data_IF_902460169549
#
_entry.id   IF_902460169549
#
_cell.length_a   1.000
_cell.length_b   1.000
_cell.length_c   1.000
_cell.angle_alpha   90.00
_cell.angle_beta   90.00
_cell.angle_gamma   90.00
#
_symmetry.space_group_name_H-M   'P 1'
#
loop_
_entity.id
_entity.type
_entity.pdbx_description
1 polymer ?
#
# COMPACT_ATOMS: atom_id res chain seq x y z
N UNK A 1 55.42 -2.90 65.54
CA UNK A 1 55.27 -3.97 66.35
C UNK A 1 53.39 -4.39 66.15
N UNK A 2 53.75 -5.62 65.87
CA UNK A 2 52.49 -6.37 65.30
C UNK A 2 51.79 -6.20 63.88
N UNK A 3 52.39 -7.56 62.98
CA UNK A 3 52.18 -8.28 62.53
C UNK A 3 49.87 -8.66 62.15
N UNK A 4 49.44 -8.45 61.10
CA UNK A 4 48.92 -9.57 60.39
C UNK A 4 48.76 -9.75 59.24
N UNK A 5 49.08 -9.60 57.52
CA UNK A 5 48.42 -11.15 57.25
C UNK A 5 47.64 -10.86 56.14
N UNK A 6 48.23 -11.00 55.20
CA UNK A 6 47.67 -11.98 53.50
C UNK A 6 46.65 -11.93 53.22
N UNK A 7 46.16 -12.51 51.67
CA UNK A 7 44.75 -12.96 51.09
C UNK A 7 44.44 -12.29 50.23
N UNK A 8 45.02 -11.70 49.12
CA UNK A 8 44.23 -11.99 47.65
C UNK A 8 45.22 -10.98 46.55
N UNK A 9 46.25 -11.44 46.59
CA UNK A 9 46.88 -11.13 45.17
C UNK A 9 46.00 -12.19 44.10
N UNK A 10 44.53 -11.64 43.46
CA UNK A 10 44.74 -12.85 41.86
C UNK A 10 43.56 -12.18 41.40
N UNK A 11 44.08 -11.69 39.63
CA UNK A 11 43.01 -11.30 39.05
C UNK A 11 42.76 -9.36 38.88
N UNK A 12 43.75 -9.25 38.07
CA UNK A 12 43.42 -7.84 37.20
C UNK A 12 44.61 -7.43 36.25
N UNK A 13 44.46 -8.98 35.47
CA UNK A 13 45.13 -8.85 33.97
C UNK A 13 44.35 -9.20 33.13
N UNK A 14 43.40 -8.78 32.67
CA UNK A 14 42.61 -9.30 31.53
C UNK A 14 41.53 -8.44 30.48
N UNK A 15 41.76 -8.07 29.59
CA UNK A 15 40.62 -7.57 28.57
C UNK A 15 40.55 -6.03 28.77
N UNK A 16 41.18 -5.00 27.97
CA UNK A 16 40.78 -4.09 27.32
C UNK A 16 40.04 -4.27 25.64
N UNK A 17 39.84 -5.19 25.04
CA UNK A 17 39.53 -5.77 24.07
C UNK A 17 37.90 -6.19 23.51
N UNK A 18 37.15 -6.00 24.67
CA UNK A 18 35.96 -6.17 24.16
C UNK A 18 34.87 -4.86 23.56
N UNK A 19 35.72 -3.44 23.68
CA UNK A 19 35.03 -2.09 23.13
C UNK A 19 35.25 -2.20 21.43
N UNK A 20 35.79 -3.22 21.03
CA UNK A 20 36.11 -2.62 18.96
C UNK A 20 34.77 -3.82 18.77
N UNK A 21 34.22 -5.10 18.96
CA UNK A 21 33.04 -5.76 17.87
C UNK A 21 32.02 -4.66 18.60
N UNK A 22 31.55 -4.57 19.27
CA UNK A 22 30.39 -3.63 19.48
C UNK A 22 29.96 -2.69 18.61
N UNK A 23 30.81 -2.18 18.22
CA UNK A 23 31.22 -0.34 16.98
C UNK A 23 30.47 -1.31 15.45
N UNK A 24 31.07 -2.11 15.00
CA UNK A 24 31.12 -2.80 14.18
C UNK A 24 29.79 -3.46 13.51
N UNK A 25 29.11 -3.97 14.86
CA UNK A 25 27.66 -4.34 14.63
C UNK A 25 26.57 -3.28 14.45
N UNK A 26 27.23 -2.40 15.09
CA UNK A 26 26.04 -1.53 14.49
C UNK A 26 26.10 -0.41 13.42
N UNK A 27 27.40 -0.61 12.50
CA UNK A 27 27.27 0.15 11.23
C UNK A 27 26.47 -1.10 9.76
N UNK A 28 26.59 -2.01 10.48
CA UNK A 28 25.68 -3.76 9.44
C UNK A 28 24.39 -2.88 9.52
N UNK A 29 23.64 -2.24 10.48
CA UNK A 29 22.42 -2.63 10.58
C UNK A 29 21.93 -0.99 9.82
N UNK A 30 22.77 -0.28 9.20
CA UNK A 30 21.85 0.76 8.62
C UNK A 30 21.89 0.81 6.97
N UNK A 31 23.14 -0.05 6.99
CA UNK A 31 22.80 -0.93 5.22
C UNK A 31 22.14 -1.23 4.74
N UNK A 32 20.95 -1.37 5.12
CA UNK A 32 19.54 -2.21 4.73
C UNK A 32 18.77 -1.20 4.59
N UNK A 33 19.26 -0.01 4.41
CA UNK A 33 18.01 1.23 3.35
C UNK A 33 18.00 0.63 2.28
N UNK A 34 16.79 0.04 1.81
CA UNK A 34 16.56 -0.76 0.81
C UNK A 34 17.07 0.25 0.05
N UNK A 35 17.69 -0.75 -0.87
CA UNK A 35 18.00 0.33 -2.18
C UNK A 35 16.77 0.56 -3.27
N UNK A 36 16.34 1.66 -3.07
CA UNK A 36 15.09 3.10 -3.80
C UNK A 36 15.94 2.91 -5.01
N UNK A 37 15.89 2.50 -5.83
CA UNK A 37 16.48 2.42 -7.84
C UNK A 37 16.33 3.94 -7.92
N UNK A 38 17.21 4.54 -7.76
CA UNK A 38 16.98 5.99 -8.18
C UNK A 38 16.95 6.28 -9.88
N UNK A 39 15.75 5.96 -10.27
CA UNK A 39 14.71 6.32 -11.23
C UNK A 39 13.80 6.67 -11.27
N UNK A 40 13.23 8.17 -11.86
CA UNK A 40 12.48 8.89 -11.91
C UNK A 40 11.82 8.54 -13.36
N UNK A 41 10.23 8.65 -13.58
CA UNK A 41 9.95 8.81 -14.85
C UNK A 41 9.27 9.18 -15.08
N UNK A 42 9.26 10.20 -16.48
CA UNK A 42 8.13 11.71 -16.29
C UNK A 42 6.40 10.76 -16.99
N UNK A 43 5.84 11.33 -16.38
CA UNK A 43 4.14 11.21 -16.54
C UNK A 43 3.78 12.73 -16.94
N UNK A 44 3.34 12.74 -17.95
CA UNK A 44 1.83 14.00 -18.43
C UNK A 44 0.32 13.42 -17.72
N UNK A 45 0.04 14.89 -17.05
CA UNK A 45 -1.63 14.72 -16.96
C UNK A 45 -1.77 16.15 -17.71
N UNK A 46 -2.82 16.63 -17.36
CA UNK A 46 -3.57 18.26 -17.69
C UNK A 46 -2.83 19.32 -17.28
N UNK A 47 -2.49 19.24 -15.71
CA UNK A 47 -1.42 20.97 -15.25
C UNK A 47 0.04 20.56 -15.82
N UNK A 48 0.50 19.27 -16.44
CA UNK A 48 2.00 19.38 -17.02
C UNK A 48 2.67 17.97 -17.01
N UNK A 49 4.06 18.16 -16.80
CA UNK A 49 4.78 16.71 -16.76
C UNK A 49 5.16 16.58 -15.39
N UNK A 50 5.59 15.49 -14.68
CA UNK A 50 5.38 15.28 -13.15
C UNK A 50 6.18 14.04 -13.17
N UNK A 51 7.42 14.04 -12.14
CA UNK A 51 8.57 13.00 -12.10
C UNK A 51 7.73 11.82 -11.18
N UNK A 52 8.03 10.80 -11.37
CA UNK A 52 7.09 10.01 -10.60
C UNK A 52 8.01 8.95 -10.66
N UNK A 53 8.68 7.89 -8.96
CA UNK A 53 9.38 7.30 -8.65
C UNK A 53 9.13 5.70 -9.65
N UNK A 54 10.15 5.07 -10.49
CA UNK A 54 9.84 4.30 -11.49
C UNK A 54 9.87 2.82 -10.45
N UNK A 55 9.86 2.80 -9.40
CA UNK A 55 9.49 1.45 -8.47
C UNK A 55 8.35 1.69 -8.22
N UNK A 56 7.33 2.42 -8.74
CA UNK A 56 6.27 2.56 -8.41
C UNK A 56 4.94 2.69 -9.49
N UNK A 57 3.94 2.12 -8.80
CA UNK A 57 2.58 1.95 -9.85
C UNK A 57 1.93 3.14 -10.08
N UNK A 58 1.76 4.05 -9.23
CA UNK A 58 0.91 5.01 -9.01
C UNK A 58 1.23 5.69 -10.21
N UNK A 59 0.81 6.56 -10.85
CA UNK A 59 1.02 7.90 -12.37
C UNK A 59 0.87 9.50 -11.65
N UNK A 60 0.67 10.00 -12.45
CA UNK A 60 1.10 11.66 -12.44
C UNK A 60 -0.32 12.50 -11.67
N UNK A 61 -1.23 11.49 -11.35
CA UNK A 61 -2.42 12.04 -10.91
C UNK A 61 -2.08 12.31 -8.66
N UNK A 62 -2.21 11.25 -8.96
CA UNK A 62 -1.63 10.87 -7.62
C UNK A 62 0.00 11.12 -7.12
N UNK A 63 0.50 11.47 -7.86
CA UNK A 63 2.21 12.10 -7.69
C UNK A 63 2.02 13.75 -7.44
N UNK A 64 1.25 14.02 -7.77
CA UNK A 64 0.22 15.54 -7.98
C UNK A 64 -0.68 15.46 -6.38
N UNK A 65 -1.03 14.72 -6.01
CA UNK A 65 -2.00 14.45 -4.86
C UNK A 65 -1.16 14.59 -3.71
N UNK A 66 -0.06 13.46 -3.79
CA UNK A 66 0.89 13.58 -2.47
C UNK A 66 2.08 14.84 -2.40
N UNK A 67 1.91 15.58 -3.55
CA UNK A 67 2.76 16.61 -3.39
C UNK A 67 1.53 17.89 -2.91
N UNK A 68 0.29 18.04 -3.23
CA UNK A 68 -0.51 18.57 -2.83
C UNK A 68 -1.57 18.57 -1.32
N UNK A 69 -1.00 17.19 -0.87
CA UNK A 69 -1.72 16.86 0.33
C UNK A 69 -0.77 16.32 1.39
N UNK A 70 0.15 17.40 1.60
CA UNK A 70 1.08 16.85 2.81
C UNK A 70 0.68 17.00 3.87
N UNK A 71 -0.09 15.86 4.70
CA UNK A 71 -0.73 16.48 5.37
C UNK A 71 -1.44 15.15 6.22
N UNK A 72 -0.51 14.84 7.59
CA UNK A 72 -0.47 13.50 8.22
C UNK A 72 0.34 12.57 8.03
N UNK A 73 0.87 11.69 9.00
CA UNK A 73 2.06 10.84 9.00
C UNK A 73 1.60 9.42 8.14
N UNK A 74 2.44 8.77 8.52
CA UNK A 74 1.82 6.90 7.98
C UNK A 74 1.02 6.18 8.43
N UNK A 75 0.15 6.66 9.65
CA UNK A 75 -0.97 6.63 10.17
C UNK A 75 -2.38 6.85 10.04
N UNK A 76 -2.16 7.78 8.78
CA UNK A 76 -3.45 9.25 7.91
C UNK A 76 -3.43 8.72 7.08
N UNK A 77 -2.69 7.26 6.67
CA UNK A 77 -3.17 6.97 5.19
C UNK A 77 -4.08 6.01 4.97
N UNK A 78 -4.85 6.29 3.65
CA UNK A 78 -6.04 5.41 3.80
C UNK A 78 -5.75 4.09 4.00
N UNK A 79 -6.97 3.92 4.73
CA UNK A 79 -6.84 2.26 5.52
C UNK A 79 -7.43 1.01 4.57
N UNK A 80 -5.81 0.02 4.96
CA UNK A 80 -6.23 -1.02 3.94
C UNK A 80 -7.27 -1.60 3.52
N UNK A 81 -8.20 -1.95 4.40
CA UNK A 81 -9.69 -2.53 3.79
C UNK A 81 -10.19 -1.58 2.93
N UNK A 82 -9.69 -0.08 2.66
CA UNK A 82 -10.35 0.83 1.64
C UNK A 82 -9.82 0.39 0.17
N UNK A 83 -8.43 0.35 0.20
CA UNK A 83 -7.92 -0.18 -0.34
C UNK A 83 -7.90 -1.60 -1.29
N UNK A 84 -8.15 -2.65 -0.47
CA UNK A 84 -9.35 -3.96 -1.23
C UNK A 84 -9.78 -3.92 -1.86
N UNK A 85 -10.98 -2.87 -1.03
CA UNK A 85 -12.42 -2.74 -1.43
C UNK A 85 -12.83 -1.85 -3.03
N UNK A 86 -11.42 -1.52 -3.25
CA UNK A 86 -11.56 -0.70 -4.53
C UNK A 86 -10.91 -2.02 -5.79
N UNK A 87 -10.20 -2.82 -5.08
CA UNK A 87 -9.82 -3.65 -5.68
C UNK A 87 -11.20 -4.97 -6.17
N UNK A 88 -11.71 -4.93 -5.21
CA UNK A 88 -13.37 -5.84 -5.51
C UNK A 88 -13.85 -5.20 -6.59
N UNK A 89 -14.31 -3.60 -6.02
CA UNK A 89 -15.18 -2.59 -7.08
C UNK A 89 -14.85 -2.89 -8.91
N UNK A 90 -13.13 -2.61 -8.88
CA UNK A 90 -12.90 -2.52 -10.26
C UNK A 90 -12.85 -4.02 -10.80
N UNK A 91 -12.29 -4.51 -10.36
CA UNK A 91 -12.78 -6.24 -11.03
C UNK A 91 -13.88 -6.17 -11.31
N UNK A 92 -15.14 -6.43 -10.09
CA UNK A 92 -16.54 -6.28 -10.81
C UNK A 92 -16.90 -5.35 -12.13
N UNK A 93 -16.04 -4.02 -11.98
CA UNK A 93 -16.62 -3.16 -13.25
C UNK A 93 -16.25 -3.29 -14.15
N UNK A 94 -14.60 -4.00 -14.11
CA UNK A 94 -14.07 -4.69 -15.48
C UNK A 94 -14.42 -5.58 -16.16
N UNK A 95 -15.43 -6.63 -15.21
CA UNK A 95 -16.05 -7.85 -15.25
C UNK A 95 -17.20 -7.11 -16.66
N UNK A 96 -18.17 -6.96 -15.94
CA UNK A 96 -18.97 -6.00 -16.37
C UNK A 96 -19.03 -5.46 -17.76
N UNK A 97 -17.60 -4.53 -17.64
CA UNK A 97 -17.28 -4.01 -18.90
C UNK A 97 -16.77 -4.36 -20.46
N UNK A 98 -16.52 -5.87 -19.84
CA UNK A 98 -15.94 -6.81 -20.96
C UNK A 98 -17.32 -7.20 -21.80
N UNK A 99 -18.28 -7.03 -21.30
CA UNK A 99 -19.24 -7.99 -21.83
C UNK A 99 -20.31 -6.48 -22.31
N UNK A 100 -19.46 -5.38 -22.38
CA UNK A 100 -20.27 -4.06 -23.43
C UNK A 100 -19.46 -3.31 -23.55
N UNK A 101 -18.33 -4.10 -24.42
CA UNK A 101 -17.05 -3.76 -25.81
C UNK A 101 -15.83 -3.36 -24.60
N UNK A 102 -15.24 -3.65 -23.64
CA UNK A 102 -13.60 -3.57 -23.22
C UNK A 102 -13.21 -4.85 -23.88
N UNK A 103 -11.73 -4.70 -24.69
CA UNK A 103 -11.29 -5.67 -24.70
C UNK A 103 -11.07 -6.77 -24.09
N UNK A 104 -11.11 -8.24 -24.08
CA UNK A 104 -10.77 -9.47 -23.25
C UNK A 104 -10.22 -9.59 -22.37
N UNK A 105 -8.63 -8.78 -23.21
CA UNK A 105 -7.46 -8.86 -23.05
C UNK A 105 -7.24 -8.13 -21.81
N UNK A 106 -7.25 -6.75 -22.29
CA UNK A 106 -7.42 -5.79 -21.65
C UNK A 106 -7.76 -6.09 -20.06
N UNK A 107 -9.14 -6.26 -20.16
CA UNK A 107 -10.01 -6.63 -19.07
C UNK A 107 -9.61 -7.41 -18.33
N UNK A 108 -8.80 -8.54 -18.52
CA UNK A 108 -8.99 -9.94 -17.88
C UNK A 108 -7.58 -9.45 -17.37
N UNK A 109 -6.81 -8.79 -17.88
CA UNK A 109 -5.41 -8.34 -17.17
C UNK A 109 -5.46 -7.08 -15.61
N UNK A 110 -6.91 -6.65 -16.22
CA UNK A 110 -6.95 -5.38 -15.51
C UNK A 110 -8.00 -6.37 -14.27
N UNK A 111 -8.81 -7.27 -14.24
CA UNK A 111 -8.94 -7.91 -13.31
C UNK A 111 -8.37 -8.93 -11.95
N UNK A 112 -6.87 -8.89 -13.10
CA UNK A 112 -5.82 -9.90 -12.43
C UNK A 112 -5.45 -9.16 -11.64
N UNK A 113 -4.97 -7.61 -12.03
CA UNK A 113 -4.30 -6.78 -11.16
C UNK A 113 -5.22 -6.39 -9.88
N UNK A 114 -6.68 -5.86 -10.37
CA UNK A 114 -7.60 -5.62 -9.28
C UNK A 114 -7.79 -6.68 -8.43
N UNK A 115 -7.40 -7.83 -8.31
CA UNK A 115 -7.43 -9.16 -7.49
C UNK A 115 -6.42 -9.01 -6.55
N UNK A 116 -4.98 -8.32 -7.11
CA UNK A 116 -3.91 -8.41 -6.43
C UNK A 116 -4.40 -7.44 -5.24
N UNK A 117 -4.65 -6.28 -5.92
CA UNK A 117 -5.17 -4.94 -4.80
C UNK A 117 -6.34 -5.61 -3.84
N UNK A 118 -7.40 -6.44 -4.11
CA UNK A 118 -8.08 -7.15 -3.01
C UNK A 118 -7.45 -7.92 -2.15
N UNK A 119 -6.39 -8.70 -2.55
CA UNK A 119 -5.30 -9.74 -1.53
C UNK A 119 -4.47 -8.40 -0.74
N UNK A 120 -4.27 -7.28 -1.12
CA UNK A 120 -3.42 -6.80 -0.22
C UNK A 120 -2.08 -6.33 -1.30
N UNK A 121 -1.73 -6.94 -2.00
CA UNK A 121 -0.06 -7.51 -2.56
C UNK A 121 0.29 -5.95 -2.80
N UNK A 122 -0.60 -5.25 -3.15
CA UNK A 122 -0.28 -4.03 -3.49
C UNK A 122 0.13 -2.87 -2.54
N UNK A 123 -0.12 -2.66 -1.24
CA UNK A 123 -0.35 -1.66 -0.96
C UNK A 123 0.69 -0.49 -0.44
N UNK A 124 1.58 -0.95 -0.96
CA UNK A 124 2.73 -0.08 -0.71
C UNK A 124 3.03 0.82 -1.66
N UNK A 125 1.96 1.24 -3.20
CA UNK A 125 1.57 1.85 -4.24
C UNK A 125 0.78 2.96 -3.76
N UNK A 126 -0.25 2.78 -2.66
CA UNK A 126 -1.32 3.75 -2.03
C UNK A 126 -0.77 4.60 -1.32
N UNK A 127 0.04 5.84 -1.23
CA UNK A 127 0.58 6.50 -0.42
C UNK A 127 -0.32 7.48 0.30
N UNK A 128 -1.62 7.87 -0.41
CA UNK A 128 -1.99 9.32 -0.08
C UNK A 128 -2.85 8.56 1.14
N UNK A 129 -3.34 9.93 1.87
CA UNK A 129 -3.46 10.44 3.02
C UNK A 129 -5.16 9.98 3.14
N UNK A 130 -5.84 10.27 4.41
CA UNK A 130 -7.60 10.00 4.08
C UNK A 130 -7.70 11.34 4.27
N UNK A 131 -7.02 12.50 4.79
CA UNK A 131 -7.42 14.18 4.48
C UNK A 131 -7.31 15.17 3.21
N UNK A 132 -7.62 14.38 2.39
CA UNK A 132 -7.48 14.56 0.35
C UNK A 132 -9.03 15.27 0.01
N UNK A 133 -9.50 15.31 -0.86
CA UNK A 133 -10.94 16.30 -1.49
C UNK A 133 -11.91 14.99 -0.66
N UNK A 134 -13.18 15.93 -0.20
CA UNK A 134 -14.28 14.86 0.17
C UNK A 134 -15.08 13.66 -0.66
N UNK A 135 -15.01 13.80 -1.75
CA UNK A 135 -15.32 13.03 -3.23
C UNK A 135 -14.33 11.80 -3.31
N UNK A 136 -13.69 11.87 -3.21
CA UNK A 136 -12.31 10.67 -2.90
C UNK A 136 -11.41 10.65 -4.36
N UNK A 137 -12.08 11.20 -4.92
CA UNK A 137 -11.32 11.51 -6.54
C UNK A 137 -9.83 11.30 -6.62
N UNK A 138 -8.96 11.69 -5.68
CA UNK A 138 -7.56 11.24 -5.66
C UNK A 138 -7.42 9.59 -5.24
N UNK A 139 -8.19 8.89 -4.16
CA UNK A 139 -7.85 7.97 -4.23
C UNK A 139 -8.18 6.67 -5.13
N UNK A 140 -9.40 7.49 -5.55
CA UNK A 140 -10.36 6.68 -7.50
C UNK A 140 -8.83 6.70 -8.10
N UNK A 141 -8.51 7.78 -8.30
CA UNK A 141 -7.36 8.14 -9.80
C UNK A 141 -6.40 6.81 -9.13
N UNK A 142 -5.75 6.99 -7.94
CA UNK A 142 -4.67 6.62 -7.49
C UNK A 142 -4.90 4.29 -7.78
N UNK A 143 -6.37 4.19 -7.40
CA UNK A 143 -6.20 2.67 -7.76
C UNK A 143 -6.62 2.40 -9.54
N UNK A 144 -7.02 3.24 -9.79
CA UNK A 144 -6.90 3.51 -11.37
C UNK A 144 -5.31 3.50 -12.31
N UNK A 145 -4.46 4.36 -11.60
CA UNK A 145 -3.62 4.24 -12.37
C UNK A 145 -2.35 3.12 -12.20
N UNK A 146 -2.68 2.32 -10.73
CA UNK A 146 -1.84 1.39 -10.06
C UNK A 146 -2.69 0.30 -10.99
N UNK A 147 -3.57 0.18 -10.83
CA UNK A 147 -4.49 -1.57 -11.95
C UNK A 147 -3.97 -1.21 -12.89
N UNK A 148 -3.56 -0.25 -13.74
CA UNK A 148 -3.96 -0.05 -15.34
C UNK A 148 -2.35 -0.24 -15.35
N UNK A 149 -1.34 0.10 -14.79
CA UNK A 149 0.09 -0.04 -14.95
C UNK A 149 0.29 -1.71 -14.75
N UNK A 150 0.00 -2.29 -13.59
CA UNK A 150 -0.12 -4.04 -13.47
C UNK A 150 -0.95 -4.34 -14.38
N UNK A 151 -1.84 -4.44 -14.49
CA UNK A 151 -2.61 -4.59 -16.09
C UNK A 151 -1.80 -4.40 -17.12
N UNK A 152 -1.04 -3.36 -17.43
CA UNK A 152 -0.03 -3.50 -18.27
C UNK A 152 1.16 -4.52 -18.31
N UNK A 153 1.82 -4.34 -17.03
CA UNK A 153 2.81 -5.59 -16.78
C UNK A 153 2.57 -6.82 -16.76
N UNK A 154 1.29 -7.13 -16.64
CA UNK A 154 0.75 -8.43 -17.10
C UNK A 154 0.71 -8.72 -18.18
N UNK A 155 0.47 -8.01 -19.18
CA UNK A 155 0.36 -7.76 -20.57
C UNK A 155 2.02 -7.85 -20.99
N UNK A 156 2.77 -7.64 -20.44
CA UNK A 156 4.57 -7.39 -20.89
C UNK A 156 4.55 -5.83 -21.39
N UNK A 157 3.95 -5.24 -21.37
CA UNK A 157 3.96 -3.79 -21.78
C UNK A 157 4.87 -3.10 -20.26
N UNK A 158 5.56 -1.97 -20.70
CA UNK A 158 6.20 -1.07 -19.79
C UNK A 158 5.53 0.00 -18.90
N UNK A 159 5.50 -0.02 -17.60
CA UNK A 159 4.83 0.94 -16.15
C UNK A 159 5.30 2.27 -17.36
N UNK A 160 3.68 3.11 -17.21
CA UNK A 160 3.67 4.60 -17.96
C UNK A 160 3.34 5.06 -19.24
N UNK A 161 3.53 3.43 -19.97
CA UNK A 161 2.89 3.77 -21.73
C UNK A 161 1.69 3.53 -21.77
N UNK A 162 0.85 3.42 -20.61
CA UNK A 162 -0.53 3.95 -21.11
C UNK A 162 -1.36 2.81 -21.98
N UNK A 163 -0.93 1.81 -21.98
CA UNK A 163 -1.15 0.76 -22.87
C UNK A 163 -3.03 0.45 -22.47
N UNK A 164 -2.92 0.71 -21.18
CA UNK A 164 -4.36 0.24 -20.28
C UNK A 164 -4.49 1.45 -19.79
N UNK A 165 -5.28 2.45 -20.33
CA UNK A 165 -5.67 3.42 -19.73
C UNK A 165 -6.58 3.68 -18.48
N UNK A 166 -5.92 4.34 -17.60
CA UNK A 166 -6.65 4.70 -16.15
C UNK A 166 -7.96 5.17 -16.19
N UNK A 167 -7.97 5.71 -17.34
CA UNK A 167 -9.57 6.39 -17.11
C UNK A 167 -10.25 6.18 -18.10
N UNK A 168 -10.11 5.40 -19.56
CA UNK A 168 -10.61 5.04 -20.16
C UNK A 168 -11.06 3.37 -20.55
N UNK A 169 -10.27 2.66 -20.11
CA UNK A 169 -10.52 1.02 -19.57
C UNK A 169 -10.89 0.93 -18.26
N UNK A 170 -9.57 1.60 -17.31
CA UNK A 170 -9.78 0.87 -15.46
C UNK A 170 -11.48 2.15 -14.91
N UNK A 171 -11.68 3.44 -15.29
CA UNK A 171 -12.54 3.85 -14.71
C UNK A 171 -13.74 3.73 -15.65
N UNK A 172 -13.50 3.33 -16.47
CA UNK A 172 -15.26 3.11 -17.64
C UNK A 172 -15.73 2.96 -17.18
N UNK A 173 -17.32 3.94 -17.53
CA UNK A 173 -18.32 3.78 -16.96
C UNK A 173 -18.21 3.76 -15.23
N UNK A 174 -17.47 4.73 -14.95
CA UNK A 174 -17.55 4.94 -13.32
C UNK A 174 -17.24 6.80 -13.26
N UNK A 175 -17.82 6.98 -12.02
CA UNK A 175 -17.10 8.43 -11.54
C UNK A 175 -16.61 8.16 -9.96
N UNK A 176 -16.18 9.47 -9.21
CA UNK A 176 -15.68 8.81 -8.16
C UNK A 176 -16.34 9.20 -7.41
N UNK A 177 -17.54 9.75 -7.54
CA UNK A 177 -19.13 9.64 -6.88
C UNK A 177 -19.58 9.03 -6.86
N UNK A 178 -19.71 8.06 -7.55
CA UNK A 178 -20.11 6.87 -7.21
C UNK A 178 -19.39 5.63 -6.67
N UNK A 179 -17.87 5.77 -7.13
CA UNK A 179 -17.40 4.77 -6.49
C UNK A 179 -16.92 4.85 -5.18
N UNK A 180 -16.44 6.09 -4.76
CA UNK A 180 -15.69 6.01 -3.65
C UNK A 180 -17.08 5.69 -2.27
N UNK A 181 -17.77 6.46 -2.26
CA UNK A 181 -19.45 6.13 -1.81
C UNK A 181 -20.01 4.62 -1.75
N UNK A 182 -19.60 3.91 -2.59
CA UNK A 182 -19.48 2.65 -2.81
C UNK A 182 -18.60 1.48 -2.33
N UNK A 183 -17.23 2.22 -2.32
CA UNK A 183 -16.23 1.57 -1.71
C UNK A 183 -16.65 1.44 0.12
N UNK A 184 -16.67 2.87 0.99
CA UNK A 184 -16.75 3.35 1.86
C UNK A 184 -18.11 2.60 2.24
N UNK A 185 -19.59 2.78 1.77
CA UNK A 185 -20.35 1.71 2.10
C UNK A 185 -20.17 0.25 2.57
N UNK A 186 -19.59 -0.34 1.39
CA UNK A 186 -19.48 -1.90 1.30
C UNK A 186 -18.38 -2.42 2.29
N UNK A 187 -17.41 -1.99 2.53
CA UNK A 187 -16.48 -1.40 4.30
C UNK A 187 -17.47 -1.68 5.54
N UNK A 188 -18.37 -0.43 5.37
CA UNK A 188 -19.34 -0.59 6.56
C UNK A 188 -20.15 -1.87 6.79
N UNK A 189 -20.74 -2.39 5.44
CA UNK A 189 -21.27 -3.50 5.55
C UNK A 189 -20.40 -4.27 6.07
N UNK A 190 -19.55 -5.31 5.36
CA UNK A 190 -18.42 -6.23 5.94
C UNK A 190 -18.13 -5.93 7.34
N UNK A 191 -17.67 -5.06 7.65
CA UNK A 191 -17.15 -4.75 9.16
C UNK A 191 -18.22 -5.00 9.83
N UNK A 192 -19.04 -4.34 9.51
CA UNK A 192 -20.09 -4.13 10.57
C UNK A 192 -21.17 -5.83 10.58
N UNK A 193 -20.66 -6.09 9.79
CA UNK A 193 -21.12 -7.90 9.48
C UNK A 193 -20.47 -9.33 10.19
N UNK A 194 -19.02 -8.33 10.13
CA UNK A 194 -17.79 -9.62 10.60
C UNK A 194 -17.93 -9.57 12.29
N UNK A 195 -17.85 -8.24 12.59
CA UNK A 195 -18.11 -7.16 14.45
C UNK A 195 -19.51 -7.93 14.50
N UNK A 196 -20.38 -8.29 14.30
CA UNK A 196 -22.01 -8.89 14.54
C UNK A 196 -21.24 -10.49 14.63
N UNK A 197 -21.25 -10.96 13.94
CA UNK A 197 -20.78 -12.92 13.73
C UNK A 197 -19.56 -12.85 15.05
N UNK A 198 -18.22 -12.25 15.31
CA UNK A 198 -17.75 -12.20 16.83
C UNK A 198 -19.04 -12.27 17.21
N UNK A 199 -19.53 -11.01 17.72
CA UNK A 199 -20.03 -10.90 19.08
C UNK A 199 -21.30 -11.72 19.00
N UNK A 200 -21.72 -12.41 18.03
CA UNK A 200 -22.80 -13.45 18.02
C UNK A 200 -22.07 -14.63 18.79
N UNK A 201 -20.77 -15.14 17.94
CA UNK A 201 -19.98 -16.21 18.52
C UNK A 201 -19.64 -15.95 20.10
N UNK A 202 -19.13 -15.18 20.14
CA UNK A 202 -18.90 -14.52 21.81
C UNK A 202 -19.90 -14.62 22.42
N UNK A 203 -21.38 -14.06 22.45
CA UNK A 203 -22.51 -14.06 22.94
C UNK A 203 -22.73 -15.66 23.50
N UNK A 204 -22.73 -16.30 22.12
CA UNK A 204 -23.30 -17.37 22.06
C UNK A 204 -22.61 -18.58 23.17
N UNK A 205 -21.34 -18.50 22.80
CA UNK A 205 -19.89 -19.49 23.75
C UNK A 205 -20.70 -18.99 25.33
N UNK A 206 -20.51 -17.13 26.01
CA UNK A 206 -20.92 -17.09 27.06
C UNK A 206 -22.18 -17.66 27.90
N UNK A 207 -23.68 -17.65 27.03
CA UNK A 207 -24.34 -18.51 27.35
C UNK A 207 -24.91 -20.02 27.10
N UNK A 208 -23.36 -20.92 26.48
CA UNK A 208 -23.74 -22.05 26.17
C UNK A 208 -22.93 -22.58 27.92
N UNK A 209 -22.41 -22.04 27.88
CA UNK A 209 -21.30 -22.47 30.00
C UNK A 209 -22.10 -21.72 30.79
N UNK A 210 -23.59 -21.43 30.64
CA UNK A 210 -24.34 -21.15 31.80
C UNK A 210 -25.65 -21.84 31.71
#
# INVERSE_FOLDING_TARGET
MAMMIDASRRLATRSKSASAAAAAAGLLRSALIRSISTGFREERDTFGPILVPSDKLWGAQTQRSLQNFDIGGEREQMPEPIIRAFGVLKKCAAKVNMEYGLDPSVGKAIMQAAEEVAEGKLNDHFPLVIWQTGSGTQSNMNANEVIANRAAEILGHKCGGKFVHPNDHVNRSQSSNDTFPTVSLHLNAHCYCYFLHLNKAYLGAAFADS
#
